data_IF_916054237768
#
_entry.id   IF_916054237768
#
_cell.length_a   1.000
_cell.length_b   1.000
_cell.length_c   1.000
_cell.angle_alpha   90.00
_cell.angle_beta   90.00
_cell.angle_gamma   90.00
#
_symmetry.space_group_name_H-M   'P 1'
#
loop_
_entity.id
_entity.type
_entity.pdbx_description
1 polymer ?
#
# COMPACT_ATOMS: atom_id res chain seq x y z
N UNK A 1 66.31 -20.12 4.94
CA UNK A 1 66.29 -18.77 4.00
C UNK A 1 64.83 -17.98 4.58
N UNK A 2 65.30 -16.69 4.09
CA UNK A 2 64.02 -15.72 4.47
C UNK A 2 62.62 -15.81 4.58
N UNK A 3 61.76 -15.84 5.35
CA UNK A 3 60.38 -14.78 5.49
C UNK A 3 59.46 -15.68 4.78
N UNK A 4 57.92 -14.99 5.21
CA UNK A 4 57.62 -14.29 5.43
C UNK A 4 55.89 -14.36 5.94
N UNK A 5 55.68 -13.54 7.22
CA UNK A 5 53.99 -12.75 7.94
C UNK A 5 52.94 -13.99 6.94
N UNK A 6 52.06 -13.29 7.80
CA UNK A 6 51.41 -12.18 8.71
C UNK A 6 50.04 -12.30 9.21
N UNK A 7 49.13 -12.35 10.26
CA UNK A 7 49.43 -10.95 11.31
C UNK A 7 49.86 -11.52 12.71
N UNK A 8 49.18 -11.93 13.66
CA UNK A 8 48.10 -11.12 14.64
C UNK A 8 46.75 -10.68 14.69
N UNK A 9 46.00 -10.76 15.49
CA UNK A 9 46.46 -10.90 16.89
C UNK A 9 44.96 -10.39 17.80
N UNK A 10 45.89 -11.21 18.95
CA UNK A 10 45.18 -10.36 19.96
C UNK A 10 44.15 -9.52 20.95
N UNK A 11 43.00 -10.57 21.53
CA UNK A 11 42.60 -9.55 23.06
C UNK A 11 41.04 -10.98 23.23
N UNK A 12 41.03 -11.95 24.35
CA UNK A 12 42.21 -12.26 25.60
C UNK A 12 41.02 -11.64 26.26
N UNK A 13 40.15 -12.29 27.36
CA UNK A 13 39.38 -12.16 28.51
C UNK A 13 38.61 -10.98 28.78
N UNK A 14 37.08 -11.22 29.04
CA UNK A 14 36.35 -10.92 30.27
C UNK A 14 35.28 -11.71 30.23
N UNK A 15 35.09 -12.47 29.75
CA UNK A 15 33.73 -13.59 30.19
C UNK A 15 33.94 -13.26 32.04
N UNK A 16 32.96 -12.60 32.56
CA UNK A 16 33.10 -12.66 33.89
C UNK A 16 31.68 -13.88 34.46
N UNK A 17 32.00 -14.74 33.85
CA UNK A 17 31.25 -15.78 34.31
C UNK A 17 31.21 -15.71 36.10
N UNK A 18 30.19 -15.68 36.67
CA UNK A 18 29.54 -15.69 38.17
C UNK A 18 29.21 -16.93 37.96
N UNK A 19 29.98 -17.82 38.42
CA UNK A 19 29.69 -19.26 38.66
C UNK A 19 29.72 -19.70 40.36
N UNK A 20 28.16 -19.09 40.55
CA UNK A 20 27.30 -19.29 41.66
C UNK A 20 27.10 -20.51 42.01
N UNK A 21 27.32 -21.21 42.94
CA UNK A 21 27.75 -22.32 43.16
C UNK A 21 26.37 -22.75 43.19
N UNK A 22 25.99 -23.95 42.31
CA UNK A 22 24.94 -24.39 41.81
C UNK A 22 24.39 -25.23 43.15
N UNK A 23 23.17 -24.34 43.56
CA UNK A 23 22.83 -25.19 45.52
C UNK A 23 22.22 -27.12 44.34
N UNK A 24 22.33 -27.96 45.04
CA UNK A 24 22.01 -29.23 44.74
C UNK A 24 20.38 -29.23 44.54
N UNK A 25 19.55 -27.84 45.19
CA UNK A 25 18.55 -27.26 45.36
C UNK A 25 17.84 -26.29 43.69
N UNK A 26 18.90 -25.99 43.07
CA UNK A 26 18.36 -25.40 41.98
C UNK A 26 18.05 -25.62 40.81
N UNK A 27 16.89 -26.01 40.12
CA UNK A 27 15.97 -26.17 38.75
C UNK A 27 15.88 -24.97 38.25
N UNK A 28 16.54 -25.23 36.48
CA UNK A 28 16.24 -23.96 35.31
C UNK A 28 15.68 -24.52 34.93
N UNK A 29 14.78 -23.98 33.55
CA UNK A 29 14.61 -24.26 32.13
C UNK A 29 13.77 -23.16 31.65
N UNK A 30 14.58 -23.75 30.12
CA UNK A 30 14.40 -22.34 29.07
C UNK A 30 12.74 -22.62 28.83
N UNK A 31 12.57 -21.59 28.89
CA UNK A 31 10.70 -21.37 27.75
C UNK A 31 11.36 -20.46 26.57
N UNK A 32 11.00 -21.29 25.65
CA UNK A 32 10.51 -20.50 24.16
C UNK A 32 9.54 -20.03 24.00
N UNK A 33 9.07 -18.75 23.81
CA UNK A 33 7.81 -17.90 23.62
C UNK A 33 7.52 -18.23 21.92
N UNK A 34 5.99 -18.96 21.82
CA UNK A 34 6.05 -19.13 20.45
C UNK A 34 5.55 -18.01 19.55
N UNK A 35 6.60 -17.28 18.74
CA UNK A 35 6.29 -16.29 17.53
C UNK A 35 7.48 -16.23 17.07
N UNK A 36 7.37 -15.56 15.92
CA UNK A 36 8.53 -15.27 14.90
C UNK A 36 8.89 -13.74 15.04
N UNK A 37 9.88 -13.82 15.91
CA UNK A 37 10.32 -12.28 16.08
C UNK A 37 11.16 -11.83 14.77
N UNK A 38 10.80 -10.29 15.09
CA UNK A 38 11.44 -9.90 14.15
C UNK A 38 12.90 -9.61 13.97
N UNK A 39 13.34 -9.86 12.64
CA UNK A 39 14.99 -10.25 12.48
C UNK A 39 15.34 -10.99 13.66
N UNK A 40 15.04 -12.08 13.40
CA UNK A 40 15.42 -13.00 13.87
C UNK A 40 15.74 -13.50 15.59
N UNK A 41 15.53 -12.23 15.93
CA UNK A 41 15.75 -11.81 17.48
C UNK A 41 14.40 -12.64 18.36
N UNK A 42 14.53 -13.89 19.21
CA UNK A 42 13.52 -14.52 19.88
C UNK A 42 14.12 -14.22 21.58
N UNK A 43 13.47 -13.46 22.71
CA UNK A 43 13.94 -13.52 23.95
C UNK A 43 13.69 -14.98 24.28
N UNK A 44 14.77 -15.44 24.75
CA UNK A 44 14.78 -16.47 25.66
C UNK A 44 14.61 -16.72 27.15
N UNK A 45 13.65 -16.50 27.63
CA UNK A 45 13.37 -16.68 28.87
C UNK A 45 13.80 -17.77 29.83
N UNK A 46 13.67 -17.70 30.77
CA UNK A 46 14.37 -18.71 31.94
C UNK A 46 13.46 -18.62 33.00
N UNK A 47 13.21 -19.86 32.96
CA UNK A 47 12.15 -20.20 34.33
C UNK A 47 13.38 -20.70 35.50
N UNK A 48 13.34 -20.38 36.51
CA UNK A 48 14.26 -20.62 37.85
C UNK A 48 13.32 -21.36 38.83
N UNK A 49 13.30 -22.49 39.74
CA UNK A 49 13.31 -22.99 40.61
C UNK A 49 14.06 -23.01 42.03
N UNK A 50 14.04 -22.17 43.11
CA UNK A 50 14.70 -22.15 44.51
C UNK A 50 14.39 -22.67 45.17
N UNK A 51 14.52 -23.17 45.89
CA UNK A 51 13.89 -23.47 47.43
C UNK A 51 14.97 -23.05 48.51
N UNK A 52 15.38 -22.27 48.10
CA UNK A 52 16.62 -21.08 49.04
C UNK A 52 15.87 -19.58 48.44
N UNK A 53 15.17 -19.27 47.75
CA UNK A 53 14.38 -18.25 46.99
C UNK A 53 12.78 -17.96 48.12
N UNK A 54 13.14 -16.25 48.09
CA UNK A 54 11.62 -16.02 48.85
C UNK A 54 10.50 -16.25 47.71
N UNK A 55 9.33 -15.15 48.07
CA UNK A 55 8.42 -15.23 47.14
C UNK A 55 8.14 -14.24 46.23
N UNK A 56 8.23 -14.63 45.19
CA UNK A 56 7.98 -13.35 44.21
C UNK A 56 6.49 -13.78 42.83
N UNK A 57 6.11 -13.17 42.12
CA UNK A 57 5.60 -12.88 41.46
C UNK A 57 5.00 -14.56 40.33
N UNK A 58 6.26 -15.59 40.79
CA UNK A 58 5.75 -16.53 40.35
C UNK A 58 5.70 -17.74 41.44
N UNK A 59 5.21 -17.35 42.53
CA UNK A 59 4.95 -18.36 43.84
C UNK A 59 5.99 -18.12 44.88
N UNK A 60 6.14 -18.82 45.82
CA UNK A 60 7.47 -18.96 46.78
C UNK A 60 8.41 -19.62 45.81
N UNK A 61 9.77 -19.57 45.96
CA UNK A 61 10.82 -20.24 45.15
C UNK A 61 10.77 -20.30 43.72
N UNK A 62 10.58 -19.11 42.96
CA UNK A 62 9.78 -19.79 41.57
C UNK A 62 9.60 -18.20 40.45
N UNK A 63 10.36 -18.23 40.00
CA UNK A 63 10.42 -17.08 39.06
C UNK A 63 11.23 -17.04 37.75
N UNK A 64 11.18 -15.76 36.68
CA UNK A 64 11.43 -15.54 35.57
C UNK A 64 13.29 -15.46 36.04
N UNK A 65 14.10 -15.40 35.20
CA UNK A 65 15.26 -14.87 35.27
C UNK A 65 15.75 -14.23 33.99
N UNK A 66 15.78 -12.77 33.78
CA UNK A 66 15.84 -12.37 32.87
C UNK A 66 17.42 -11.38 33.44
N UNK A 67 18.63 -11.34 32.76
CA UNK A 67 19.77 -10.45 33.36
C UNK A 67 19.24 -8.83 33.90
N UNK A 68 19.45 -9.19 35.11
CA UNK A 68 18.75 -7.41 35.79
C UNK A 68 19.74 -7.27 36.55
N UNK A 69 20.67 -6.06 37.11
CA UNK A 69 21.90 -5.50 37.34
C UNK A 69 20.97 -4.88 38.34
N UNK A 70 21.23 -5.45 39.90
CA UNK A 70 20.84 -4.62 41.24
C UNK A 70 21.87 -4.34 42.20
N UNK A 71 21.38 -3.64 43.12
CA UNK A 71 22.42 -3.31 44.14
C UNK A 71 22.58 -3.67 45.28
N UNK A 72 23.93 -3.78 45.76
CA UNK A 72 24.32 -5.49 46.78
C UNK A 72 23.66 -4.26 48.22
N UNK A 73 22.84 -4.90 48.77
CA UNK A 73 21.84 -4.81 50.30
C UNK A 73 22.58 -5.48 50.75
N UNK A 74 23.36 -6.77 51.10
CA UNK A 74 24.02 -7.24 51.86
C UNK A 74 24.24 -7.11 53.30
N UNK A 75 24.56 -5.45 53.42
CA UNK A 75 25.82 -5.15 54.39
C UNK A 75 24.65 -3.82 55.03
N UNK A 76 24.75 -2.29 54.03
CA UNK A 76 24.41 -1.40 54.15
C UNK A 76 23.18 -1.50 53.38
N UNK A 77 22.11 -0.15 53.84
CA UNK A 77 21.07 0.10 52.83
C UNK A 77 21.91 1.30 51.93
N UNK A 78 21.03 0.91 50.46
CA UNK A 78 22.04 1.48 49.59
C UNK A 78 21.74 3.17 49.67
N UNK A 79 22.86 3.56 50.18
CA UNK A 79 22.84 5.20 50.01
C UNK A 79 23.20 5.91 48.45
N UNK A 80 21.99 6.41 48.19
CA UNK A 80 21.80 7.46 47.15
C UNK A 80 22.35 8.53 47.33
N UNK A 81 23.50 9.19 46.15
CA UNK A 81 24.36 9.98 45.91
C UNK A 81 23.25 11.43 46.24
N UNK A 82 23.88 12.37 47.22
CA UNK A 82 23.19 13.41 47.50
C UNK A 82 22.20 14.19 46.17
N UNK A 83 20.97 14.78 46.52
CA UNK A 83 20.12 15.09 45.53
C UNK A 83 20.51 16.20 44.73
N UNK A 84 21.54 17.45 45.61
CA UNK A 84 22.28 18.07 44.56
C UNK A 84 22.25 17.47 43.11
N UNK A 85 23.36 16.39 43.10
CA UNK A 85 24.42 15.45 41.98
C UNK A 85 23.68 14.54 41.22
N UNK A 86 22.28 13.73 41.49
CA UNK A 86 21.26 13.58 40.57
C UNK A 86 20.72 15.24 39.68
N UNK A 87 20.42 16.16 40.44
CA UNK A 87 20.19 17.30 39.80
C UNK A 87 21.30 17.75 38.59
N UNK A 88 22.10 17.75 39.03
CA UNK A 88 23.12 18.61 38.19
C UNK A 88 23.37 17.46 37.07
N UNK A 89 23.14 15.91 36.67
CA UNK A 89 23.20 14.98 35.96
C UNK A 89 22.39 15.16 35.10
N UNK A 90 20.66 15.29 35.80
CA UNK A 90 19.85 15.42 35.07
C UNK A 90 20.06 16.72 33.78
N UNK A 91 20.21 17.97 34.60
CA UNK A 91 20.67 19.24 33.84
C UNK A 91 21.45 18.78 32.89
N UNK A 92 22.41 18.00 32.94
CA UNK A 92 23.97 18.05 32.03
C UNK A 92 23.27 17.05 30.26
N UNK A 93 22.47 15.78 30.97
CA UNK A 93 21.67 15.26 30.23
C UNK A 93 20.60 15.70 28.83
N UNK A 94 20.14 16.62 29.84
CA UNK A 94 18.71 17.15 29.49
C UNK A 94 19.59 18.19 28.33
N UNK A 95 20.25 18.79 28.58
CA UNK A 95 21.05 19.64 27.44
C UNK A 95 21.54 18.81 25.98
N UNK A 96 22.01 17.62 26.79
CA UNK A 96 22.51 16.61 25.77
C UNK A 96 21.04 16.19 24.71
N UNK A 97 20.26 15.61 25.35
CA UNK A 97 18.45 15.34 24.61
C UNK A 97 18.31 16.14 24.20
N UNK A 98 18.23 17.59 24.32
CA UNK A 98 17.63 18.86 23.28
C UNK A 98 18.25 18.52 22.48
N UNK A 99 19.48 18.03 21.84
CA UNK A 99 20.02 17.84 20.20
C UNK A 99 19.11 16.76 19.51
N UNK A 100 18.34 15.97 20.14
CA UNK A 100 17.98 14.62 19.68
C UNK A 100 16.01 15.08 19.61
N UNK A 101 15.75 15.77 18.42
CA UNK A 101 14.35 15.42 18.11
C UNK A 101 13.96 13.37 17.65
N UNK A 102 13.09 13.51 18.29
CA UNK A 102 12.39 12.31 17.78
C UNK A 102 12.17 12.41 16.50
N UNK A 103 12.84 12.52 15.44
CA UNK A 103 12.08 12.63 14.03
C UNK A 103 11.32 11.91 13.53
N UNK A 104 10.30 12.13 13.61
CA UNK A 104 8.77 11.76 12.59
C UNK A 104 8.45 10.86 11.91
N UNK A 105 8.71 9.59 11.95
CA UNK A 105 9.15 8.50 11.26
C UNK A 105 7.93 9.42 10.07
N UNK A 106 8.73 9.18 8.64
CA UNK A 106 8.33 9.70 7.52
C UNK A 106 6.73 9.01 7.07
N UNK A 107 6.05 10.28 6.86
CA UNK A 107 4.87 10.03 6.54
C UNK A 107 4.19 9.82 5.26
N UNK A 108 4.08 8.72 4.71
CA UNK A 108 3.79 8.16 3.46
C UNK A 108 3.37 9.30 2.67
N UNK A 109 4.71 9.58 1.49
CA UNK A 109 4.58 11.02 1.37
C UNK A 109 3.44 10.45 -0.19
N UNK A 110 2.50 10.84 0.00
CA UNK A 110 1.69 10.63 -0.94
C UNK A 110 1.49 10.86 -2.30
N UNK A 111 3.06 11.66 -3.15
CA UNK A 111 3.62 12.05 -4.27
C UNK A 111 1.87 11.55 -4.82
N UNK A 112 1.30 12.75 -6.16
CA UNK A 112 0.33 12.32 -7.01
C UNK A 112 1.38 11.35 -8.05
N UNK A 113 1.26 9.83 -7.84
CA UNK A 113 1.75 9.31 -8.46
C UNK A 113 0.87 9.19 -10.35
N UNK A 114 1.67 9.12 -11.30
CA UNK A 114 1.57 9.60 -12.52
C UNK A 114 1.09 8.27 -13.25
N UNK A 115 0.30 8.42 -14.17
CA UNK A 115 -0.41 7.26 -14.95
C UNK A 115 -0.97 7.22 -16.07
N UNK A 116 -0.88 6.36 -17.03
CA UNK A 116 -0.89 6.67 -18.18
C UNK A 116 0.46 6.43 -19.11
N UNK A 117 0.37 7.61 -19.56
CA UNK A 117 1.85 7.45 -20.88
C UNK A 117 1.55 6.63 -21.91
N UNK A 118 2.77 6.38 -23.17
CA UNK A 118 3.45 5.50 -23.43
C UNK A 118 3.56 4.25 -23.35
N UNK A 119 3.83 3.96 -21.85
CA UNK A 119 4.40 3.41 -21.17
C UNK A 119 3.36 2.38 -20.22
N UNK A 120 2.14 2.63 -20.10
CA UNK A 120 0.60 2.13 -19.93
C UNK A 120 0.80 2.18 -18.69
N UNK A 121 1.48 3.18 -17.45
CA UNK A 121 1.76 3.17 -16.07
C UNK A 121 0.51 2.49 -15.56
N UNK A 122 0.14 1.64 -14.91
CA UNK A 122 -0.88 1.59 -14.29
C UNK A 122 -0.83 2.02 -12.82
N UNK A 123 -2.14 2.06 -11.91
CA UNK A 123 -2.21 2.86 -10.87
C UNK A 123 -2.34 1.44 -9.98
N UNK A 124 -1.72 1.47 -8.50
CA UNK A 124 -2.14 0.25 -7.86
C UNK A 124 -3.81 0.44 -7.24
N UNK A 125 -3.70 -1.17 -6.74
CA UNK A 125 -4.67 -1.26 -6.37
C UNK A 125 -5.89 -0.38 -5.49
N UNK A 126 -6.84 0.02 -5.55
CA UNK A 126 -8.02 0.53 -4.99
C UNK A 126 -7.74 2.08 -5.85
N UNK A 127 -6.75 2.42 -6.74
CA UNK A 127 -6.71 3.62 -7.49
C UNK A 127 -7.09 3.38 -9.06
N UNK A 128 -7.69 4.63 -9.37
CA UNK A 128 -7.80 4.63 -10.95
C UNK A 128 -7.07 5.36 -11.62
N UNK A 129 -6.72 5.56 -12.67
CA UNK A 129 -6.44 6.65 -13.47
C UNK A 129 -7.40 7.87 -13.93
N UNK A 130 -7.04 9.00 -13.77
CA UNK A 130 -7.98 10.25 -13.72
C UNK A 130 -7.31 10.88 -14.87
N UNK A 131 -7.32 10.43 -15.92
CA UNK A 131 -6.64 11.00 -17.40
C UNK A 131 -7.14 12.72 -17.74
N UNK A 132 -8.42 12.83 -17.11
CA UNK A 132 -9.17 13.97 -17.18
C UNK A 132 -10.09 14.15 -19.16
N UNK A 133 -10.85 14.74 -18.72
CA UNK A 133 -12.13 14.81 -19.61
C UNK A 133 -11.45 14.84 -21.32
N UNK A 134 -12.05 14.17 -22.20
CA UNK A 134 -11.29 13.64 -23.81
C UNK A 134 -9.90 13.15 -23.58
N UNK A 135 -9.51 13.02 -22.84
CA UNK A 135 -7.48 12.63 -22.75
C UNK A 135 -8.31 10.79 -23.13
N UNK A 136 -9.26 10.00 -23.09
CA UNK A 136 -8.99 8.86 -23.44
C UNK A 136 -8.65 8.54 -24.82
N UNK A 137 -8.63 9.16 -25.58
CA UNK A 137 -7.95 8.59 -27.22
C UNK A 137 -6.89 9.38 -27.75
N UNK A 138 -5.97 9.62 -26.77
CA UNK A 138 -4.09 10.11 -26.86
C UNK A 138 -3.52 9.40 -26.40
N UNK A 139 -2.52 9.32 -27.30
CA UNK A 139 -1.51 7.65 -27.00
C UNK A 139 -0.30 7.93 -25.64
N UNK A 140 -0.27 9.66 -25.87
CA UNK A 140 0.59 10.06 -24.76
C UNK A 140 -0.47 10.52 -23.83
N UNK A 141 -1.56 10.40 -23.17
CA UNK A 141 -2.43 10.72 -22.00
C UNK A 141 -1.80 10.57 -20.54
N UNK A 142 -1.51 11.41 -20.22
CA UNK A 142 -1.01 11.32 -18.73
C UNK A 142 -2.00 11.52 -17.99
N UNK A 143 -2.22 10.76 -17.14
CA UNK A 143 -3.18 11.36 -15.39
C UNK A 143 -2.47 11.06 -14.45
N UNK A 144 -3.18 11.41 -13.45
CA UNK A 144 -3.05 10.80 -11.66
C UNK A 144 -3.70 10.05 -11.59
N UNK A 145 -3.11 9.20 -10.40
CA UNK A 145 -3.80 8.16 -9.73
C UNK A 145 -4.74 9.09 -8.71
N UNK A 146 -6.00 8.50 -8.49
CA UNK A 146 -6.75 8.83 -7.46
C UNK A 146 -7.20 7.53 -7.01
N UNK A 147 -7.64 7.90 -5.40
CA UNK A 147 -8.47 7.07 -4.75
C UNK A 147 -10.14 6.41 -5.29
N UNK A 148 -10.41 4.82 -5.71
CA UNK A 148 -11.71 4.78 -6.06
C UNK A 148 -12.76 5.43 -4.88
N UNK A 149 -13.60 5.98 -4.89
CA UNK A 149 -14.78 5.94 -4.19
C UNK A 149 -15.33 4.66 -3.72
N UNK A 150 -15.67 4.53 -2.74
CA UNK A 150 -16.12 2.77 -2.27
C UNK A 150 -18.11 3.83 -2.40
N UNK A 151 -18.46 4.84 -1.92
CA UNK A 151 -19.65 5.10 -2.06
C UNK A 151 -19.69 6.28 -3.04
N UNK A 152 -21.13 6.39 -4.03
CA UNK A 152 -21.24 7.61 -4.41
C UNK A 152 -22.82 7.93 -4.36
N UNK A 153 -23.07 9.30 -4.95
CA UNK A 153 -24.67 9.90 -4.81
C UNK A 153 -25.60 8.92 -5.69
N UNK A 154 -26.71 8.97 -5.81
CA UNK A 154 -27.49 8.48 -6.74
C UNK A 154 -28.19 9.62 -7.94
N UNK A 155 -27.62 10.66 -7.77
CA UNK A 155 -27.47 11.79 -8.65
C UNK A 155 -27.57 11.65 -10.07
N UNK A 156 -28.29 11.62 -11.48
CA UNK A 156 -27.94 11.30 -12.33
C UNK A 156 -27.63 12.36 -12.85
N UNK A 157 -26.03 12.70 -13.32
CA UNK A 157 -25.25 13.43 -14.09
C UNK A 157 -24.88 13.03 -15.33
N UNK A 158 -25.25 12.28 -16.51
CA UNK A 158 -24.57 11.29 -16.99
C UNK A 158 -23.33 11.86 -17.60
N UNK A 159 -22.58 11.02 -17.42
CA UNK A 159 -20.96 11.08 -18.30
C UNK A 159 -20.53 9.89 -18.94
N UNK A 160 -19.77 9.85 -20.42
CA UNK A 160 -19.46 8.85 -21.09
C UNK A 160 -17.75 8.42 -20.53
N UNK A 161 -17.76 6.99 -20.21
CA UNK A 161 -16.20 6.86 -20.11
C UNK A 161 -15.52 6.27 -21.24
N UNK A 162 -13.73 6.35 -20.59
CA UNK A 162 -13.17 5.43 -21.58
C UNK A 162 -13.39 4.20 -22.60
N UNK A 163 -13.95 3.33 -21.43
CA UNK A 163 -14.52 2.05 -21.55
C UNK A 163 -15.95 2.26 -22.72
N UNK A 164 -16.32 3.20 -23.73
CA UNK A 164 -18.00 3.53 -23.87
C UNK A 164 -19.44 3.38 -23.47
N UNK A 165 -18.70 3.33 -22.06
CA UNK A 165 -20.22 2.92 -21.26
C UNK A 165 -20.58 4.52 -21.02
N UNK A 166 -22.00 4.64 -20.60
CA UNK A 166 -22.89 5.45 -19.69
C UNK A 166 -22.46 5.60 -18.67
N UNK A 167 -22.34 5.88 -17.44
CA UNK A 167 -22.07 5.78 -16.08
C UNK A 167 -23.25 7.25 -15.59
N UNK A 168 -24.25 6.95 -14.27
CA UNK A 168 -25.33 7.87 -13.93
C UNK A 168 -24.47 9.22 -13.58
N UNK A 169 -23.39 9.03 -13.13
CA UNK A 169 -22.33 10.15 -12.83
C UNK A 169 -20.42 9.91 -12.85
N UNK A 170 -20.20 10.89 -12.64
CA UNK A 170 -18.68 11.02 -12.47
C UNK A 170 -18.02 10.18 -11.48
N UNK A 171 -19.41 10.24 -10.38
CA UNK A 171 -18.33 9.16 -9.01
C UNK A 171 -18.41 7.74 -9.16
N UNK A 172 -19.59 7.60 -10.16
CA UNK A 172 -20.00 5.95 -10.60
C UNK A 172 -18.63 5.46 -11.70
N UNK A 173 -18.60 5.91 -12.66
CA UNK A 173 -17.32 6.14 -13.07
C UNK A 173 -15.97 5.69 -12.56
N UNK A 174 -15.09 6.97 -11.55
CA UNK A 174 -14.28 6.86 -10.68
C UNK A 174 -14.07 5.41 -10.04
N UNK A 175 -15.46 5.29 -9.72
CA UNK A 175 -15.81 4.14 -8.54
C UNK A 175 -15.56 2.39 -9.61
N UNK A 176 -15.85 2.63 -10.92
CA UNK A 176 -15.62 1.57 -11.55
C UNK A 176 -13.93 1.46 -11.80
N UNK A 177 -13.56 2.54 -12.03
CA UNK A 177 -12.14 3.32 -12.25
C UNK A 177 -11.83 3.58 -13.87
N UNK A 178 -12.92 4.06 -14.23
CA UNK A 178 -13.13 4.30 -15.60
C UNK A 178 -12.83 5.81 -15.64
N UNK A 179 -11.86 7.03 -16.26
CA UNK A 179 -11.48 7.81 -16.73
C UNK A 179 -12.85 8.36 -17.74
N UNK A 180 -13.10 9.80 -17.62
CA UNK A 180 -14.23 10.27 -18.42
C UNK A 180 -13.80 10.46 -19.82
N UNK A 181 -14.37 10.27 -21.12
CA UNK A 181 -14.19 10.52 -22.54
C UNK A 181 -14.60 12.13 -22.79
N UNK A 182 -16.36 12.26 -22.21
CA UNK A 182 -17.52 13.37 -22.23
C UNK A 182 -18.08 13.29 -21.59
N UNK A 183 -18.47 14.84 -21.18
CA UNK A 183 -19.90 14.73 -20.16
C UNK A 183 -21.12 14.54 -20.98
N UNK A 184 -22.14 14.08 -20.52
CA UNK A 184 -23.07 13.48 -21.27
C UNK A 184 -23.55 12.24 -21.27
N UNK A 185 -24.19 11.18 -21.78
CA UNK A 185 -23.92 9.67 -21.91
C UNK A 185 -23.32 9.71 -23.61
N UNK A 186 -22.72 8.53 -23.45
CA UNK A 186 -22.05 8.22 -24.93
C UNK A 186 -22.97 7.93 -25.83
N UNK A 187 -22.25 8.33 -26.80
CA UNK A 187 -23.14 8.04 -28.13
C UNK A 187 -23.37 6.23 -28.49
N UNK A 188 -24.07 6.01 -28.24
CA UNK A 188 -24.82 5.03 -28.80
C UNK A 188 -24.24 5.61 -30.76
N UNK A 189 -23.54 4.31 -31.33
CA UNK A 189 -23.34 4.46 -32.85
C UNK A 189 -24.47 5.34 -33.71
N UNK A 190 -24.44 5.90 -34.28
CA UNK A 190 -25.32 6.55 -35.16
C UNK A 190 -25.67 6.17 -36.62
N UNK A 191 -26.93 5.57 -36.51
CA UNK A 191 -27.22 5.05 -37.70
C UNK A 191 -26.68 5.34 -38.93
N UNK A 192 -25.42 4.40 -39.47
CA UNK A 192 -24.49 5.32 -40.32
C UNK A 192 -25.26 5.10 -41.90
N UNK A 193 -25.38 6.60 -42.49
CA UNK A 193 -26.29 6.91 -43.78
C UNK A 193 -25.07 6.06 -44.72
N UNK A 194 -26.50 5.55 -45.71
CA UNK A 194 -25.77 4.86 -46.60
C UNK A 194 -26.30 5.27 -48.44
N UNK A 195 -26.17 4.81 -49.12
CA UNK A 195 -26.99 5.13 -50.59
C UNK A 195 -26.43 6.77 -51.12
N UNK A 196 -27.45 7.51 -50.91
CA UNK A 196 -27.56 8.93 -52.17
C UNK A 196 -26.42 8.94 -53.06
N UNK A 197 -26.45 10.10 -53.72
CA UNK A 197 -25.86 10.16 -54.53
C UNK A 197 -24.46 9.77 -54.91
N UNK A 198 -23.85 10.04 -53.49
CA UNK A 198 -22.35 9.45 -53.22
C UNK A 198 -22.25 7.90 -53.26
N UNK A 199 -23.36 6.55 -53.51
CA UNK A 199 -23.03 5.78 -53.37
C UNK A 199 -22.29 5.00 -51.98
N UNK A 200 -22.63 5.72 -51.01
CA UNK A 200 -22.32 5.48 -49.60
C UNK A 200 -22.13 3.64 -49.16
N UNK A 201 -21.59 3.45 -49.29
CA UNK A 201 -21.32 1.67 -48.82
C UNK A 201 -21.69 1.54 -47.53
N UNK A 202 -22.16 0.78 -46.30
CA UNK A 202 -22.14 0.29 -45.37
C UNK A 202 -20.57 -0.77 -45.26
N UNK A 203 -20.19 -0.62 -44.07
CA UNK A 203 -18.93 -1.51 -43.78
C UNK A 203 -19.35 -2.64 -43.47
N UNK A 204 -18.41 -3.73 -43.38
CA UNK A 204 -18.95 -4.96 -43.77
C UNK A 204 -19.42 -5.59 -42.67
N UNK A 205 -20.60 -6.69 -43.29
CA UNK A 205 -21.91 -7.12 -41.98
C UNK A 205 -23.07 -6.30 -42.07
N UNK A 206 -23.15 -5.15 -42.89
CA UNK A 206 -24.37 -4.15 -42.21
C UNK A 206 -25.05 -4.22 -44.04
N UNK A 207 -25.90 -3.98 -43.80
CA UNK A 207 -26.93 -3.80 -44.85
C UNK A 207 -27.49 -2.52 -45.01
N UNK A 208 -27.53 -1.77 -46.03
CA UNK A 208 -28.06 -0.35 -46.21
C UNK A 208 -29.72 -0.90 -46.67
N UNK A 209 -30.90 -0.18 -46.00
CA UNK A 209 -31.98 -0.72 -45.88
C UNK A 209 -32.79 1.17 -46.15
N UNK A 210 -33.53 1.11 -46.79
CA UNK A 210 -34.57 2.72 -46.85
C UNK A 210 -35.03 2.92 -45.78
N UNK A 211 -34.95 4.32 -45.32
CA UNK A 211 -35.59 4.73 -44.02
C UNK A 211 -37.22 4.77 -44.83
N UNK A 212 -38.22 4.10 -43.95
CA UNK A 212 -39.50 4.11 -44.12
C UNK A 212 -40.02 5.95 -43.24
N UNK A 213 -39.47 6.66 -42.66
CA UNK A 213 -39.89 7.72 -42.28
C UNK A 213 -39.62 8.64 -43.55
N UNK A 214 -39.15 8.77 -44.47
CA UNK A 214 -38.79 9.58 -45.53
C UNK A 214 -39.50 9.82 -46.48
N UNK A 215 -39.49 10.33 -47.60
CA UNK A 215 -40.56 10.64 -49.09
C UNK A 215 -40.07 10.10 -50.09
N UNK A 216 -38.70 9.39 -50.05
CA UNK A 216 -37.87 8.53 -51.48
C UNK A 216 -38.48 6.99 -51.38
N UNK A 217 -39.68 6.91 -52.16
CA UNK A 217 -40.28 6.31 -52.93
C UNK A 217 -39.44 5.54 -53.92
N UNK A 218 -38.57 4.43 -53.78
CA UNK A 218 -37.84 3.68 -55.02
C UNK A 218 -38.39 3.58 -56.13
N UNK A 219 -39.98 3.52 -56.66
CA UNK A 219 -40.33 3.33 -57.31
C UNK A 219 -41.08 5.01 -58.37
N UNK A 220 -40.33 5.77 -57.78
CA UNK A 220 -40.81 7.28 -58.07
C UNK A 220 -39.41 8.13 -57.98
N UNK A 221 -38.62 7.92 -57.05
CA UNK A 221 -37.38 8.39 -56.64
C UNK A 221 -36.51 8.17 -57.37
N UNK A 222 -34.99 9.21 -57.81
CA UNK A 222 -34.14 8.80 -58.75
C UNK A 222 -33.30 8.41 -57.87
N UNK A 223 -31.68 7.96 -58.18
CA UNK A 223 -30.82 6.96 -57.72
C UNK A 223 -30.27 7.77 -56.27
N UNK A 224 -30.64 8.77 -56.18
CA UNK A 224 -30.34 9.37 -55.33
C UNK A 224 -30.65 9.30 -53.83
N UNK A 225 -31.55 8.52 -53.60
CA UNK A 225 -32.24 7.84 -52.49
C UNK A 225 -30.74 7.59 -50.93
N UNK A 226 -31.10 7.96 -49.95
CA UNK A 226 -30.44 7.65 -48.64
C UNK A 226 -31.30 6.47 -47.72
N UNK A 227 -30.25 5.89 -47.82
CA UNK A 227 -31.13 4.63 -46.77
C UNK A 227 -29.96 4.57 -45.34
N UNK A 228 -30.02 3.85 -44.37
CA UNK A 228 -29.43 3.64 -43.36
C UNK A 228 -28.80 2.56 -42.74
N UNK A 229 -27.78 2.05 -42.33
CA UNK A 229 -26.92 0.78 -42.43
C UNK A 229 -27.54 -0.13 -41.27
N UNK A 230 -28.28 -1.09 -41.73
CA UNK A 230 -28.45 -1.84 -40.34
C UNK A 230 -27.74 -2.95 -40.72
N UNK A 231 -28.10 -4.18 -39.22
CA UNK A 231 -26.87 -5.60 -39.14
C UNK A 231 -27.82 -6.28 -40.03
N UNK A 232 -27.03 -6.73 -40.93
CA UNK A 232 -27.52 -7.65 -42.30
C UNK A 232 -27.49 -9.15 -41.86
N UNK A 233 -28.91 -9.63 -42.01
CA UNK A 233 -28.96 -10.96 -42.27
C UNK A 233 -28.52 -11.19 -43.92
N UNK A 234 -27.15 -11.86 -43.50
CA UNK A 234 -26.18 -12.05 -44.69
C UNK A 234 -27.10 -13.32 -45.41
N UNK A 235 -26.90 -13.25 -46.96
CA UNK A 235 -27.38 -14.33 -47.62
C UNK A 235 -25.61 -14.08 -48.97
#
# INVERSE_FOLDING_TARGET
>A
MKQQKNQAGTQARNACVLAGKRSPTQFTSALGLPGSGCSGFNPQLYFSSDFGAGNGAFSSGRGLSPPSITRKTRKELPRYLNALITWLIVLSVSLVVAGCEEGNPPQPQLQPQVCGTIQGLACPAEQYCDLGIGQCKVADAQGVCKTRPTICTREFNPVCGCDGKTYGNACGAAAAGVSIDHEGECKTAEPQACGGIAGIRCPDGLACVDDPGDTCDPEHGGADCAGICIAGQGQ
#
